data_IF_202387172607
#
_entry.id   IF_202387172607
#
_cell.length_a   1.000
_cell.length_b   1.000
_cell.length_c   1.000
_cell.angle_alpha   90.00
_cell.angle_beta   90.00
_cell.angle_gamma   90.00
#
_symmetry.space_group_name_H-M   'P 1'
#
loop_
_entity.id
_entity.type
_entity.pdbx_description
1 polymer ?
#
# COMPACT_ATOMS: atom_id res chain seq x y z
N UNK A 1 13.73 -5.79 4.21
CA UNK A 1 13.06 -4.92 2.97
C UNK A 1 11.92 -5.08 1.93
N UNK A 2 12.82 -6.29 1.44
CA UNK A 2 11.70 -7.30 0.52
C UNK A 2 10.75 -8.23 1.28
N UNK A 3 11.07 -8.36 2.43
CA UNK A 3 10.04 -9.17 3.08
C UNK A 3 8.63 -8.22 3.19
N UNK A 4 8.48 -6.65 3.94
CA UNK A 4 7.77 -6.10 3.65
C UNK A 4 7.28 -5.49 2.29
N UNK A 5 7.94 -5.61 0.71
CA UNK A 5 7.70 -5.58 -0.19
C UNK A 5 6.29 -6.19 -0.57
N UNK A 6 7.24 -8.11 -0.89
CA UNK A 6 6.48 -8.77 -1.41
C UNK A 6 6.31 -10.14 -0.62
N UNK A 7 7.96 -10.31 0.17
CA UNK A 7 8.13 -12.41 0.38
C UNK A 7 6.64 -12.47 1.75
N UNK A 8 6.55 -11.48 2.66
CA UNK A 8 6.37 -11.88 3.71
C UNK A 8 4.82 -12.33 3.75
N UNK A 9 3.86 -12.50 4.37
CA UNK A 9 2.86 -12.57 4.29
C UNK A 9 1.68 -11.60 4.47
N UNK A 10 0.71 -10.66 4.42
CA UNK A 10 0.24 -9.31 4.80
C UNK A 10 -0.19 -9.60 6.16
N UNK A 11 -0.20 -10.30 7.06
CA UNK A 11 -0.73 -11.04 8.18
C UNK A 11 0.74 -10.91 9.21
N UNK A 12 2.01 -10.67 8.41
CA UNK A 12 3.17 -10.67 9.05
C UNK A 12 3.75 -9.76 9.94
N UNK A 13 3.92 -9.94 11.32
CA UNK A 13 4.53 -8.38 11.99
C UNK A 13 6.23 -9.01 11.89
N UNK A 14 6.63 -8.09 11.36
CA UNK A 14 8.62 -8.21 11.15
C UNK A 14 9.37 -7.12 11.55
N UNK A 15 10.12 -6.87 12.73
CA UNK A 15 10.96 -5.95 13.70
C UNK A 15 9.64 -5.10 14.19
N UNK A 16 8.35 -5.68 14.78
CA UNK A 16 7.13 -4.78 15.16
C UNK A 16 6.26 -4.05 14.03
N UNK A 17 6.33 -4.05 12.72
CA UNK A 17 5.64 -3.56 12.33
C UNK A 17 4.91 -4.48 11.18
N UNK A 18 3.71 -4.71 11.03
CA UNK A 18 2.58 -5.11 10.82
C UNK A 18 2.79 -4.96 8.86
N UNK A 19 3.38 -6.12 8.01
CA UNK A 19 3.37 -5.99 6.86
C UNK A 19 2.65 -5.55 6.07
N UNK A 20 0.98 -5.76 5.94
CA UNK A 20 -0.06 -5.00 5.70
C UNK A 20 0.32 -3.04 5.80
N UNK A 21 0.27 -2.95 7.19
CA UNK A 21 0.24 -1.62 7.25
C UNK A 21 1.64 -1.17 6.26
N UNK A 22 2.48 -1.73 6.37
CA UNK A 22 4.17 -0.99 5.70
C UNK A 22 3.98 -1.12 3.99
N UNK A 23 2.87 -2.54 3.48
CA UNK A 23 2.33 -2.01 2.25
C UNK A 23 1.25 -1.01 1.42
N UNK A 24 0.52 -0.59 2.34
CA UNK A 24 -0.33 0.37 2.81
C UNK A 24 0.24 1.74 2.61
N UNK A 25 0.99 2.10 3.43
CA UNK A 25 2.14 3.34 3.35
C UNK A 25 2.80 3.26 2.27
N UNK A 26 3.22 2.43 1.88
CA UNK A 26 3.75 2.31 0.18
C UNK A 26 3.06 2.87 -0.95
N UNK A 27 1.75 2.07 -0.65
CA UNK A 27 0.65 2.43 -1.75
C UNK A 27 0.41 4.26 -1.65
N UNK A 28 0.45 4.61 -0.38
CA UNK A 28 0.25 5.74 -0.12
C UNK A 28 1.51 6.88 -0.63
N UNK A 29 2.46 6.86 -0.32
CA UNK A 29 3.52 7.77 -1.09
C UNK A 29 3.78 7.49 -2.39
N UNK A 30 3.34 6.62 -3.27
CA UNK A 30 3.45 6.21 -4.57
C UNK A 30 2.19 7.11 -5.09
N UNK A 31 1.22 6.87 -4.51
CA UNK A 31 0.26 8.50 -4.87
C UNK A 31 0.18 9.69 -4.49
N UNK A 32 1.20 9.91 -3.58
CA UNK A 32 1.67 11.19 -3.50
C UNK A 32 3.06 11.35 -4.70
N UNK A 33 3.97 11.00 -4.80
CA UNK A 33 4.98 11.04 -5.37
C UNK A 33 4.30 11.11 -7.59
N UNK A 34 3.34 10.34 -7.23
CA UNK A 34 2.95 10.67 -8.45
C UNK A 34 1.29 10.59 -8.24
N UNK A 35 1.01 11.53 -8.54
CA UNK A 35 -0.56 12.13 -8.48
C UNK A 35 -1.19 11.75 -9.45
N UNK A 36 -2.88 11.14 -9.14
CA UNK A 36 -3.48 11.07 -10.62
C UNK A 36 -4.96 11.10 -10.40
N UNK A 37 -6.02 11.60 -11.36
CA UNK A 37 -6.81 11.08 -11.25
C UNK A 37 -7.11 9.91 -11.91
N UNK A 38 -7.86 9.50 -11.20
CA UNK A 38 -8.35 7.88 -11.41
C UNK A 38 -10.06 7.77 -10.95
N UNK A 39 -10.67 6.87 -11.58
CA UNK A 39 -11.91 6.33 -10.68
C UNK A 39 -12.12 5.12 -10.54
N UNK A 40 -10.73 4.30 -10.50
CA UNK A 40 -10.61 3.41 -10.05
C UNK A 40 -9.06 2.56 -9.75
N UNK A 41 -8.81 2.15 -8.51
CA UNK A 41 -7.55 1.53 -8.54
C UNK A 41 -7.77 0.03 -7.95
N UNK A 42 -7.17 -1.11 -8.74
CA UNK A 42 -6.88 -2.25 -8.62
C UNK A 42 -5.74 -2.74 -8.15
N UNK A 43 -5.42 -3.63 -6.84
CA UNK A 43 -4.68 -4.52 -6.59
C UNK A 43 -4.56 -5.66 -7.38
N UNK A 44 -3.29 -6.10 -7.99
CA UNK A 44 -3.15 -7.32 -8.47
C UNK A 44 -2.97 -8.48 -7.07
N UNK A 45 -3.81 -9.26 -6.95
CA UNK A 45 -3.75 -10.03 -5.77
C UNK A 45 -2.45 -10.86 -5.77
N UNK A 46 -2.32 -11.39 -4.68
CA UNK A 46 -2.91 -10.78 -3.07
C UNK A 46 -1.57 -9.71 -2.72
N UNK A 47 -0.60 -10.08 -3.15
CA UNK A 47 0.56 -8.55 -2.74
C UNK A 47 0.42 -7.62 -2.57
N UNK A 48 -0.19 -7.26 -3.54
CA UNK A 48 -0.41 -5.52 -3.84
C UNK A 48 -1.82 -5.16 -3.54
N UNK A 49 -2.50 -5.97 -3.08
CA UNK A 49 -4.14 -5.36 -2.48
C UNK A 49 -4.00 -4.18 -1.18
N UNK A 50 -2.94 -4.47 -0.47
CA UNK A 50 -3.01 -3.16 0.37
C UNK A 50 -2.10 -2.04 0.26
N UNK A 51 -1.61 -2.03 -1.23
CA UNK A 51 -0.62 -1.15 -1.82
C UNK A 51 -1.57 -0.35 -2.31
N UNK A 52 -2.76 -1.39 -2.97
CA UNK A 52 -3.76 -0.62 -3.88
C UNK A 52 -4.64 0.47 -3.01
N UNK A 53 -5.09 -0.17 -1.99
CA UNK A 53 -5.82 0.47 -0.68
C UNK A 53 -4.95 1.68 -0.34
N UNK A 54 -3.94 2.06 -0.22
CA UNK A 54 -2.73 2.87 0.53
C UNK A 54 -3.30 3.92 -0.94
N UNK A 55 -3.22 3.65 -2.27
CA UNK A 55 -3.07 4.24 -3.12
C UNK A 55 -4.57 5.09 -3.41
N UNK A 56 -5.71 4.19 -3.23
CA UNK A 56 -7.05 4.84 -3.23
C UNK A 56 -7.21 6.02 -2.23
N UNK A 57 -6.94 5.57 -1.34
CA UNK A 57 -7.02 6.68 0.17
C UNK A 57 -6.40 7.62 0.23
N UNK A 58 -5.02 7.81 -0.14
CA UNK A 58 -3.97 9.02 -1.05
C UNK A 58 -4.72 9.83 -1.81
N UNK A 59 -5.60 8.86 -3.00
CA UNK A 59 -6.07 9.72 -3.91
C UNK A 59 -7.64 10.67 -3.33
N UNK A 60 -8.32 9.66 -2.26
CA UNK A 60 -9.59 10.56 -1.90
C UNK A 60 -9.05 11.73 -0.92
N UNK A 61 -8.02 11.14 -0.02
CA UNK A 61 -7.69 11.97 1.08
C UNK A 61 -6.67 12.28 1.35
N UNK A 62 -5.78 13.17 0.97
CA UNK A 62 -4.39 13.28 1.04
C UNK A 62 -3.61 13.60 2.68
N UNK A 63 -4.49 13.59 3.59
CA UNK A 63 -3.94 14.12 4.77
C UNK A 63 -4.41 13.06 6.01
N UNK A 64 -4.70 12.00 5.11
CA UNK A 64 -4.77 10.46 6.40
C UNK A 64 -3.71 9.91 6.88
#
# INVERSE_FOLDING_TARGET
>A
MFEHVYIARSDSVINDRLVYKSRMAMGRELAIEHPVEADLVIGVPDSATAAAFGVCSAIRDPLW
#
